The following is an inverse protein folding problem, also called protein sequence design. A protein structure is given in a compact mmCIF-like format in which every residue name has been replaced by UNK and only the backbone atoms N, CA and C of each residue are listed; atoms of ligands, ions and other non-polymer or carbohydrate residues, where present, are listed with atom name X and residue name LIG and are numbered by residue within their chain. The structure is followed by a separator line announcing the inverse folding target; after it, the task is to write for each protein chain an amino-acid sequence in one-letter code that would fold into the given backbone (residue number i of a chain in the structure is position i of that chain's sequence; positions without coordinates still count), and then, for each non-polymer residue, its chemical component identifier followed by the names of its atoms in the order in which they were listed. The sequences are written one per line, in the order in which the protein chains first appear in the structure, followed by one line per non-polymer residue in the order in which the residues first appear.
data_IF_880480377574
#
_entry.id   IF_880480377574
#
_cell.length_a   1.000
_cell.length_b   1.000
_cell.length_c   1.000
_cell.angle_alpha   90.00
_cell.angle_beta   90.00
_cell.angle_gamma   90.00
#
_symmetry.space_group_name_H-M   'P 1'
#
loop_
_entity.id
_entity.type
_entity.pdbx_description
1 polymer ?
#
# COMPACT_ATOMS: atom_id res chain seq x y z
N UNK A 1 21.54 -1.94 -8.51
CA UNK A 1 21.58 -2.19 -10.47
C UNK A 1 21.88 -3.61 -11.01
N UNK A 2 20.77 -3.45 -12.01
CA UNK A 2 21.23 -5.27 -12.68
C UNK A 2 22.72 -5.05 -13.36
N UNK A 3 23.16 -6.63 -13.32
CA UNK A 3 24.44 -6.93 -13.71
C UNK A 3 24.60 -6.10 -15.16
N UNK A 4 25.66 -5.55 -15.10
CA UNK A 4 25.87 -4.48 -16.50
C UNK A 4 25.83 -3.15 -16.55
N UNK A 5 25.28 -2.61 -16.01
CA UNK A 5 24.27 -1.12 -15.89
C UNK A 5 25.91 -0.53 -15.04
N UNK A 6 26.97 0.08 -15.71
CA UNK A 6 27.90 1.09 -15.57
C UNK A 6 27.71 2.50 -14.81
N UNK A 7 25.99 3.06 -14.80
CA UNK A 7 25.62 4.62 -14.38
C UNK A 7 24.49 4.12 -13.27
N UNK A 8 24.48 5.20 -12.34
CA UNK A 8 23.63 5.07 -11.34
C UNK A 8 21.70 5.99 -11.89
N UNK A 9 21.12 5.61 -11.39
CA UNK A 9 20.07 6.12 -12.26
C UNK A 9 19.54 7.51 -11.02
N UNK A 10 19.62 8.38 -11.80
CA UNK A 10 19.89 9.50 -11.31
C UNK A 10 18.01 9.87 -11.48
N UNK A 11 17.31 9.89 -9.59
CA UNK A 11 16.17 9.95 -9.47
C UNK A 11 15.98 10.95 -8.36
N UNK A 12 14.60 12.24 -8.64
CA UNK A 12 14.74 13.39 -7.70
C UNK A 12 13.12 12.98 -7.59
N UNK A 13 12.78 12.57 -5.87
CA UNK A 13 11.39 12.72 -5.85
C UNK A 13 10.72 13.52 -5.17
N UNK A 14 9.44 13.89 -5.29
CA UNK A 14 8.34 14.77 -5.02
C UNK A 14 9.15 16.31 -5.23
N UNK A 15 9.01 16.45 -6.55
CA UNK A 15 9.41 17.75 -7.13
C UNK A 15 8.27 18.38 -7.46
N UNK A 16 8.55 19.45 -6.82
CA UNK A 16 7.26 20.45 -7.26
C UNK A 16 7.91 21.75 -7.83
N UNK A 17 7.32 21.92 -9.23
CA UNK A 17 7.55 23.54 -9.53
C UNK A 17 6.15 24.43 -9.00
N UNK A 18 7.25 25.83 -9.16
CA UNK A 18 6.63 26.73 -8.00
C UNK A 18 5.95 27.67 -9.88
N UNK A 19 4.79 27.95 -10.14
CA UNK A 19 4.57 28.87 -11.64
C UNK A 19 3.80 29.86 -10.69
N UNK A 20 3.73 31.10 -11.76
CA UNK A 20 3.57 32.45 -11.59
C UNK A 20 2.78 33.23 -12.58
N UNK A 21 1.35 33.11 -13.02
CA UNK A 21 0.17 33.72 -13.29
C UNK A 21 -0.32 34.86 -12.88
N UNK A 22 -0.21 36.03 -13.59
CA UNK A 22 -0.69 37.25 -13.05
C UNK A 22 -0.86 37.70 -11.92
N UNK A 23 0.87 37.43 -11.63
CA UNK A 23 1.23 37.98 -10.31
C UNK A 23 0.52 37.00 -8.95
N UNK A 24 0.34 36.21 -9.09
CA UNK A 24 -0.34 35.04 -8.37
C UNK A 24 0.76 33.95 -8.04
N UNK A 25 1.41 33.25 -7.67
CA UNK A 25 2.03 32.00 -7.06
C UNK A 25 1.46 30.93 -6.57
N UNK A 26 1.59 30.09 -7.70
CA UNK A 26 0.62 28.50 -7.83
C UNK A 26 2.28 27.32 -7.58
N UNK A 27 1.63 26.32 -7.15
CA UNK A 27 2.68 25.38 -7.15
C UNK A 27 1.87 23.76 -7.87
N UNK A 28 2.81 23.45 -8.41
CA UNK A 28 2.47 22.05 -9.25
C UNK A 28 3.29 20.89 -8.53
N UNK A 29 2.80 19.70 -8.10
CA UNK A 29 3.48 18.54 -7.96
C UNK A 29 3.61 17.69 -9.43
N UNK A 30 5.32 17.95 -9.60
CA UNK A 30 5.09 17.03 -10.85
C UNK A 30 5.66 15.63 -10.24
N UNK A 31 6.00 15.46 -8.93
CA UNK A 31 5.78 14.12 -8.77
C UNK A 31 7.35 13.35 -8.74
N UNK A 32 7.57 12.18 -8.93
CA UNK A 32 9.36 11.61 -9.14
C UNK A 32 9.39 12.13 -10.86
N UNK A 33 10.93 12.45 -10.78
CA UNK A 33 11.38 12.43 -11.96
C UNK A 33 12.75 11.63 -12.20
N UNK A 34 12.67 10.94 -13.72
CA UNK A 34 14.00 10.05 -13.64
C UNK A 34 14.62 10.83 -14.89
N UNK A 35 16.00 10.95 -14.31
CA UNK A 35 17.15 10.67 -15.88
C UNK A 35 17.33 9.74 -16.59
N UNK A 36 16.71 9.64 -17.84
CA UNK A 36 17.04 8.98 -18.99
C UNK A 36 18.00 9.88 -19.95
N UNK A 37 19.03 9.20 -20.25
CA UNK A 37 20.16 10.43 -21.20
C UNK A 37 20.29 10.92 -20.72
N UNK A 38 20.15 12.43 -21.54
CA UNK A 38 20.34 13.87 -21.33
C UNK A 38 18.80 14.55 -21.23
N UNK A 39 17.74 13.49 -21.06
CA UNK A 39 16.29 14.35 -20.36
C UNK A 39 15.78 13.46 -19.43
N UNK A 40 15.03 14.16 -18.56
CA UNK A 40 14.00 14.00 -17.56
C UNK A 40 13.01 13.73 -17.88
N UNK A 41 12.13 12.61 -17.16
CA UNK A 41 10.85 12.11 -17.19
C UNK A 41 10.25 12.08 -15.74
N UNK A 42 8.86 13.00 -15.94
CA UNK A 42 7.96 12.51 -14.97
C UNK A 42 7.49 11.31 -15.13
N UNK A 43 7.38 9.96 -14.25
CA UNK A 43 6.45 8.68 -14.01
C UNK A 43 5.31 8.82 -13.75
N UNK A 44 4.96 10.19 -12.73
CA UNK A 44 3.40 9.82 -12.42
C UNK A 44 2.92 11.50 -12.89
N UNK A 45 1.44 11.46 -12.88
CA UNK A 45 0.96 12.82 -13.44
C UNK A 45 1.22 14.05 -12.69
N UNK A 46 1.61 15.29 -13.52
CA UNK A 46 1.28 16.03 -12.63
C UNK A 46 0.22 16.61 -11.60
N UNK A 47 0.40 17.05 -10.61
CA UNK A 47 -1.58 17.52 -10.61
C UNK A 47 -1.01 19.31 -9.89
N UNK A 48 -2.47 19.43 -9.74
CA UNK A 48 -2.12 21.38 -9.37
C UNK A 48 -2.56 21.20 -8.00
N UNK A 49 -1.68 21.70 -6.92
CA UNK A 49 -2.02 21.66 -5.77
C UNK A 49 -3.13 23.15 -5.60
N UNK A 50 -4.66 22.76 -5.13
CA UNK A 50 -5.80 23.84 -4.83
C UNK A 50 -5.25 24.00 -3.47
N UNK A 51 -5.91 25.55 -3.33
CA UNK A 51 -5.72 26.51 -2.02
C UNK A 51 -6.73 25.58 -0.96
N UNK A 52 -5.74 25.05 -0.07
CA UNK A 52 -5.97 24.77 1.43
C UNK A 52 -6.47 22.65 1.46
N UNK A 53 -5.41 22.49 0.43
CA UNK A 53 -5.17 21.04 1.14
C UNK A 53 -3.54 20.64 0.93
N UNK A 54 -3.47 20.77 2.12
CA UNK A 54 -1.78 20.28 2.82
C UNK A 54 -1.33 19.07 1.93
N UNK A 55 -0.34 19.51 2.18
CA UNK A 55 0.74 18.76 0.73
C UNK A 55 0.25 16.91 1.42
N UNK A 56 -0.06 16.14 0.59
CA UNK A 56 0.08 14.68 0.19
C UNK A 56 1.48 14.57 -0.18
N UNK A 57 2.56 14.01 1.09
CA UNK A 57 3.74 13.52 0.84
C UNK A 57 3.48 12.37 0.65
N UNK A 58 3.44 11.98 -1.10
CA UNK A 58 3.73 11.23 -1.48
C UNK A 58 5.02 10.48 -1.93
N UNK A 59 4.48 9.09 -0.92
CA UNK A 59 5.65 7.83 -0.63
C UNK A 59 6.75 7.58 -2.12
N UNK A 60 7.51 8.18 -2.20
CA UNK A 60 8.59 7.90 -3.48
C UNK A 60 8.37 6.89 -3.64
N UNK A 61 8.05 6.16 -5.11
CA UNK A 61 8.15 5.31 -5.76
C UNK A 61 9.64 4.07 -5.37
N UNK A 62 10.66 4.98 -5.36
CA UNK A 62 11.96 4.54 -5.57
C UNK A 62 13.13 4.11 -4.59
N UNK A 63 12.21 5.17 -2.70
CA UNK A 63 12.91 5.56 -1.92
C UNK A 63 11.79 5.35 -0.90
N UNK A 64 11.85 3.83 -0.45
CA UNK A 64 11.24 4.11 0.91
C UNK A 64 12.01 4.73 2.11
N UNK A 65 11.57 6.15 2.11
CA UNK A 65 11.93 6.88 3.05
C UNK A 65 10.93 6.34 4.09
N UNK A 66 11.27 6.23 5.90
CA UNK A 66 10.27 5.73 6.60
C UNK A 66 9.26 7.30 6.32
N UNK A 67 8.12 7.22 7.18
CA UNK A 67 7.36 8.19 6.63
C UNK A 67 8.02 9.41 7.77
N UNK A 68 7.84 10.69 6.96
CA UNK A 68 8.59 11.35 7.69
C UNK A 68 7.39 11.83 8.87
N UNK A 69 7.75 11.61 10.23
CA UNK A 69 6.67 11.85 10.66
C UNK A 69 6.21 13.69 11.19
N UNK A 70 5.50 13.88 10.17
CA UNK A 70 4.56 15.64 10.29
C UNK A 70 4.45 15.56 12.22
N UNK A 71 4.87 16.44 12.76
CA UNK A 71 4.81 16.90 13.90
C UNK A 71 3.23 17.81 13.70
N UNK A 72 2.46 17.12 14.23
CA UNK A 72 0.98 16.86 14.21
C UNK A 72 1.32 18.85 14.40
N UNK A 73 0.17 19.58 14.02
CA UNK A 73 -0.11 20.88 14.58
C UNK A 73 -0.68 20.71 15.48
N UNK A 74 0.32 20.98 16.54
CA UNK A 74 -0.07 20.96 18.34
C UNK A 74 -1.12 21.14 18.61
N UNK A 75 -2.68 20.47 19.68
CA UNK A 75 -3.26 21.51 19.85
C UNK A 75 -2.99 21.84 21.03
N UNK A 76 -3.28 23.12 21.62
CA UNK A 76 -2.58 24.12 22.63
C UNK A 76 -2.66 24.17 23.75
N UNK A 77 -2.51 22.46 24.15
CA UNK A 77 -1.64 21.94 25.40
C UNK A 77 -0.24 21.22 25.05
N UNK A 78 0.61 22.62 25.49
CA UNK A 78 2.04 21.44 25.25
C UNK A 78 1.91 20.46 26.37
N UNK A 79 2.73 19.34 24.91
CA UNK A 79 3.33 18.24 25.07
C UNK A 79 3.52 17.69 26.68
N UNK A 80 3.73 16.78 27.12
CA UNK A 80 4.37 16.51 28.52
C UNK A 80 5.77 16.91 28.64
N UNK A 81 6.71 17.25 29.66
CA UNK A 81 8.27 16.94 29.49
C UNK A 81 8.49 15.43 29.02
N UNK A 82 7.43 14.38 29.55
CA UNK A 82 8.22 12.99 29.46
C UNK A 82 7.70 12.95 27.68
N UNK A 83 6.70 13.26 27.54
CA UNK A 83 6.32 13.01 25.96
C UNK A 83 7.29 13.31 25.12
N UNK A 84 7.97 14.87 25.23
CA UNK A 84 8.45 15.23 24.27
C UNK A 84 9.97 14.50 24.32
N UNK A 85 10.38 14.18 25.51
CA UNK A 85 11.58 12.89 25.58
C UNK A 85 10.98 12.45 25.13
N UNK A 86 10.03 11.38 25.10
CA UNK A 86 10.32 9.89 24.18
C UNK A 86 9.75 10.02 22.79
N UNK A 87 9.61 11.37 22.24
CA UNK A 87 9.28 11.55 20.64
C UNK A 87 10.86 11.84 20.39
N UNK A 88 12.25 12.26 21.52
CA UNK A 88 13.39 13.10 21.09
C UNK A 88 14.11 11.62 20.93
N UNK A 89 13.92 10.67 22.02
CA UNK A 89 14.55 9.44 22.03
C UNK A 89 14.51 8.48 20.95
N UNK A 90 12.70 8.26 20.40
CA UNK A 90 12.47 8.06 19.53
C UNK A 90 13.21 8.25 17.92
N UNK A 91 12.99 9.89 17.69
CA UNK A 91 13.53 10.36 16.64
C UNK A 91 15.55 9.90 16.55
N UNK A 92 15.69 9.67 17.80
CA UNK A 92 17.27 9.94 18.19
C UNK A 92 17.40 8.14 17.34
N UNK A 93 16.77 6.68 17.72
CA UNK A 93 16.87 5.72 17.54
C UNK A 93 16.69 5.43 15.97
N UNK A 94 15.13 6.27 15.18
CA UNK A 94 15.16 6.46 14.11
C UNK A 94 16.43 6.35 13.29
N UNK A 95 17.21 7.70 13.72
CA UNK A 95 18.58 8.10 12.87
C UNK A 95 19.56 6.93 12.76
N UNK A 96 19.52 5.88 13.57
CA UNK A 96 20.60 4.75 13.98
C UNK A 96 20.09 3.71 12.80
N UNK A 97 18.87 3.88 12.35
CA UNK A 97 18.35 2.37 11.44
C UNK A 97 18.93 2.21 10.17
N UNK A 98 19.25 3.01 9.52
CA UNK A 98 19.81 3.21 8.34
C UNK A 98 21.29 2.64 8.26
N UNK A 99 21.70 2.48 9.51
CA UNK A 99 23.26 2.22 9.95
C UNK A 99 23.07 0.25 10.49
N UNK A 100 22.16 -0.55 10.41
CA UNK A 100 22.02 -1.30 11.37
C UNK A 100 21.69 -2.41 10.43
N UNK A 101 22.91 -3.01 10.24
CA UNK A 101 22.88 -4.29 9.38
C UNK A 101 23.22 -5.63 9.83
N UNK A 102 23.21 -5.73 11.01
CA UNK A 102 23.58 -6.99 11.83
C UNK A 102 21.99 -7.40 12.19
N UNK A 103 21.42 -8.65 12.38
CA UNK A 103 19.92 -9.18 12.20
C UNK A 103 19.93 -9.31 13.72
N UNK A 104 20.99 -9.41 14.69
CA UNK A 104 20.35 -9.65 16.51
C UNK A 104 20.46 -8.05 16.52
N UNK A 105 21.44 -7.06 16.34
CA UNK A 105 21.10 -5.28 16.63
C UNK A 105 19.90 -4.86 15.90
N UNK A 106 19.51 -5.50 14.56
CA UNK A 106 18.15 -4.95 14.33
C UNK A 106 16.77 -5.69 14.98
N UNK A 107 16.97 -6.66 15.51
CA UNK A 107 15.92 -7.15 16.43
C UNK A 107 15.89 -6.53 17.89
N UNK A 108 17.46 -5.79 18.34
CA UNK A 108 17.33 -4.75 20.05
C UNK A 108 16.43 -4.07 18.87
N UNK A 109 16.85 -3.48 18.28
CA UNK A 109 16.18 -1.94 17.60
C UNK A 109 14.73 -1.78 17.90
N UNK A 110 13.92 -3.22 16.77
CA UNK A 110 12.84 -3.07 16.84
C UNK A 110 11.93 -3.12 17.99
N UNK A 111 12.52 -3.96 19.19
CA UNK A 111 12.32 -4.26 20.33
C UNK A 111 12.53 -3.06 21.01
N UNK A 112 13.51 -1.72 21.09
CA UNK A 112 13.38 -0.97 21.56
C UNK A 112 12.55 0.60 21.07
N UNK A 113 12.32 0.19 20.17
CA UNK A 113 11.64 1.09 19.03
C UNK A 113 10.23 0.69 19.72
N UNK A 114 9.92 -0.20 19.74
CA UNK A 114 8.08 -0.66 19.64
C UNK A 114 8.30 -0.32 21.43
N UNK A 115 9.16 -0.72 21.98
CA UNK A 115 8.83 -0.14 23.34
C UNK A 115 8.66 1.52 24.05
N UNK A 116 9.13 2.21 22.92
CA UNK A 116 8.90 3.18 22.81
C UNK A 116 7.75 4.11 22.49
N UNK A 117 7.41 3.84 21.26
CA UNK A 117 5.97 3.54 21.13
C UNK A 117 5.10 3.49 21.68
N UNK A 118 5.11 2.25 22.69
CA UNK A 118 4.24 1.69 23.93
C UNK A 118 4.09 2.84 25.04
N UNK A 119 4.90 3.35 24.85
CA UNK A 119 5.43 4.58 25.76
C UNK A 119 4.39 5.91 25.49
N UNK A 120 4.72 6.35 24.20
CA UNK A 120 4.32 7.25 23.53
C UNK A 120 2.74 7.22 23.34
N UNK A 121 1.81 5.75 23.47
CA UNK A 121 0.70 5.93 23.61
C UNK A 121 0.25 5.57 24.34
N UNK A 122 0.91 5.71 25.83
CA UNK A 122 0.73 5.55 27.37
C UNK A 122 0.24 6.93 27.26
N UNK A 123 1.19 7.60 27.09
CA UNK A 123 1.48 9.42 27.23
C UNK A 123 0.01 10.03 26.22
N UNK A 124 -0.12 9.74 25.47
CA UNK A 124 -0.89 9.94 24.29
C UNK A 124 -2.43 10.65 25.14
N UNK A 125 -2.68 12.05 25.08
CA UNK A 125 -4.02 12.32 25.55
C UNK A 125 -5.20 12.63 25.07
N UNK A 126 -4.79 12.79 23.75
CA UNK A 126 -6.07 13.36 22.23
C UNK A 126 -6.43 11.66 22.07
N UNK A 127 -7.90 11.48 21.52
CA UNK A 127 -7.95 10.78 20.73
C UNK A 127 -7.20 10.13 18.95
N UNK A 128 -7.19 11.62 18.70
CA UNK A 128 -5.97 11.69 17.32
C UNK A 128 -4.79 11.34 17.73
N UNK A 129 -4.05 12.02 18.04
CA UNK A 129 -2.48 11.15 18.74
C UNK A 129 -2.69 9.49 19.13
N UNK A 130 -3.20 9.45 20.10
CA UNK A 130 -3.90 8.15 20.36
C UNK A 130 -4.07 6.95 18.94
N UNK A 131 -4.50 7.18 18.43
CA UNK A 131 -4.90 6.77 16.92
C UNK A 131 -3.78 6.69 16.34
N UNK A 132 -3.43 7.83 16.08
CA UNK A 132 -1.80 7.97 15.20
C UNK A 132 -0.75 6.86 15.44
N UNK A 133 -0.46 7.19 16.88
CA UNK A 133 0.74 5.85 17.53
C UNK A 133 0.64 4.89 17.52
N UNK A 134 -0.63 4.46 17.94
CA UNK A 134 -1.14 2.90 17.80
C UNK A 134 -1.08 2.34 16.30
N UNK A 135 -1.81 3.04 15.44
CA UNK A 135 -1.56 2.56 14.34
C UNK A 135 0.08 2.58 13.41
N UNK A 136 1.14 3.21 14.28
CA UNK A 136 2.42 3.18 14.40
C UNK A 136 3.07 2.38 14.76
N UNK A 137 2.61 1.97 15.84
CA UNK A 137 3.08 0.83 16.78
C UNK A 137 2.58 -0.43 16.31
N UNK A 138 1.43 -0.67 15.87
CA UNK A 138 1.04 -1.67 15.19
C UNK A 138 1.60 -2.44 13.64
N UNK A 139 1.93 -0.78 12.94
CA UNK A 139 2.59 -1.17 11.37
C UNK A 139 4.22 -1.44 11.74
N UNK A 140 5.44 -0.86 12.76
CA UNK A 140 6.09 -1.58 13.07
C UNK A 140 6.53 -2.68 14.08
N UNK A 141 5.21 -3.21 14.39
CA UNK A 141 5.44 -4.24 15.05
C UNK A 141 4.94 -5.69 14.02
N UNK A 142 4.31 -5.17 13.49
CA UNK A 142 4.42 -6.46 12.20
C UNK A 142 5.36 -6.78 11.39
N UNK A 143 5.57 -5.42 10.93
CA UNK A 143 7.09 -5.20 10.17
C UNK A 143 7.71 -6.05 10.76
N UNK A 144 8.18 -5.61 11.71
CA UNK A 144 9.52 -6.46 12.61
C UNK A 144 8.98 -8.49 12.61
N UNK A 145 7.95 -8.54 13.13
CA UNK A 145 7.62 -10.05 13.11
C UNK A 145 8.07 -10.50 11.74
N UNK A 146 8.04 -9.90 10.88
CA UNK A 146 8.61 -10.28 9.57
C UNK A 146 9.47 -11.14 9.11
N UNK A 147 10.13 -9.47 9.50
CA UNK A 147 11.95 -9.57 9.76
C UNK A 147 12.63 -10.58 10.65
N UNK A 148 12.33 -10.36 11.81
CA UNK A 148 13.10 -11.08 12.74
C UNK A 148 12.58 -12.03 13.27
N UNK A 149 11.35 -13.19 12.50
CA UNK A 149 11.14 -14.10 12.15
C UNK A 149 10.33 -14.50 13.90
N UNK A 150 9.73 -13.83 14.87
CA UNK A 150 9.92 -13.65 16.19
C UNK A 150 8.30 -13.40 16.50
N UNK A 151 7.79 -14.26 17.38
CA UNK A 151 6.52 -14.40 17.68
C UNK A 151 6.81 -13.18 18.98
N UNK A 152 7.28 -12.39 19.34
CA UNK A 152 7.64 -11.47 20.24
C UNK A 152 6.45 -10.44 20.09
N UNK A 153 6.00 -9.87 18.93
CA UNK A 153 6.27 -9.43 18.30
C UNK A 153 4.58 -9.43 18.13
N UNK A 154 4.20 -10.78 17.80
CA UNK A 154 2.55 -10.98 17.81
C UNK A 154 1.82 -10.87 18.84
N UNK A 155 2.71 -11.01 19.87
CA UNK A 155 1.89 -10.90 21.82
C UNK A 155 1.83 -9.54 22.10
N UNK A 156 2.98 -8.85 21.61
CA UNK A 156 2.96 -7.47 21.58
C UNK A 156 1.26 -6.67 20.64
N UNK A 157 1.08 -6.84 20.04
CA UNK A 157 -0.45 -7.07 19.02
C UNK A 157 -1.37 -7.53 19.68
N UNK A 158 -1.12 -8.58 20.33
CA UNK A 158 -2.14 -9.59 21.19
C UNK A 158 -2.55 -8.31 22.28
N UNK A 159 -1.59 -8.21 23.24
CA UNK A 159 -1.59 -7.14 24.30
C UNK A 159 -2.19 -5.68 23.87
N UNK A 160 -2.15 -5.33 23.10
CA UNK A 160 -2.45 -4.25 22.27
C UNK A 160 -3.68 -4.10 21.76
N UNK A 161 -4.27 -5.06 20.65
CA UNK A 161 -5.84 -5.75 21.04
C UNK A 161 -6.50 -5.88 22.08
N UNK A 162 -5.94 -6.45 23.33
CA UNK A 162 -6.64 -6.52 24.30
C UNK A 162 -6.77 -5.37 25.12
N UNK A 163 -6.07 -4.38 24.88
CA UNK A 163 -6.10 -3.08 25.47
C UNK A 163 -7.51 -2.11 24.23
N UNK A 164 -7.43 -1.97 23.36
CA UNK A 164 -8.41 -1.57 22.67
C UNK A 164 -9.57 -2.09 22.88
N UNK A 165 -10.00 -3.41 22.87
CA UNK A 165 -11.14 -4.21 23.09
C UNK A 165 -11.77 -3.25 24.37
N UNK A 166 -10.47 -3.19 25.30
CA UNK A 166 -11.46 -2.79 26.19
C UNK A 166 -12.05 -1.50 26.11
N UNK A 167 -11.35 -0.19 25.60
CA UNK A 167 -11.84 1.16 25.26
C UNK A 167 -12.91 1.44 24.10
N UNK A 168 -13.33 0.25 23.67
CA UNK A 168 -14.47 0.28 22.25
C UNK A 168 -14.15 0.90 20.83
N UNK A 169 -12.58 1.06 21.57
CA UNK A 169 -12.37 1.76 19.68
C UNK A 169 -12.53 1.43 18.53
N UNK A 170 -13.83 0.46 17.92
CA UNK A 170 -13.58 -0.26 16.51
C UNK A 170 -12.48 -0.48 15.89
N UNK A 171 -12.91 1.15 15.47
CA UNK A 171 -11.56 1.30 13.92
C UNK A 171 -9.98 1.20 14.51
N UNK A 172 -9.43 1.12 15.30
CA UNK A 172 -8.30 1.16 15.99
C UNK A 172 -8.33 -0.56 16.02
N UNK A 173 -9.57 -1.31 16.78
CA UNK A 173 -9.45 -2.47 17.22
C UNK A 173 -9.12 -3.36 15.86
N UNK A 174 -10.05 -2.73 14.67
CA UNK A 174 -9.37 -3.71 13.54
C UNK A 174 -8.25 -3.12 12.97
N UNK A 175 -7.99 -2.57 12.93
CA UNK A 175 -7.01 -2.03 12.51
C UNK A 175 -5.74 -2.82 13.10
N UNK A 176 -5.45 -3.02 14.26
CA UNK A 176 -4.39 -4.11 14.85
C UNK A 176 -4.62 -4.74 14.83
N UNK A 177 -6.21 -5.72 14.69
CA UNK A 177 -6.38 -7.34 14.04
C UNK A 177 -6.15 -7.77 12.91
N UNK A 178 -5.95 -6.44 12.21
CA UNK A 178 -5.53 -6.97 11.16
C UNK A 178 -4.36 -6.54 10.54
N UNK A 179 -3.30 -6.28 11.34
CA UNK A 179 -1.89 -5.97 11.61
C UNK A 179 -1.45 -7.49 11.81
N UNK A 180 -1.91 -7.73 13.40
CA UNK A 180 -1.29 -9.05 13.71
C UNK A 180 -2.10 -10.13 12.62
N UNK A 181 -3.14 -10.62 11.90
CA UNK A 181 -3.28 -11.04 11.23
C UNK A 181 -2.90 -11.41 10.44
N UNK A 182 -2.13 -10.44 9.61
CA UNK A 182 -1.08 -10.12 8.64
C UNK A 182 0.23 -10.55 8.82
N UNK A 183 0.92 -10.22 10.10
CA UNK A 183 2.07 -10.47 10.78
C UNK A 183 1.72 -12.31 10.96
N UNK A 184 1.30 -12.80 11.25
CA UNK A 184 0.65 -14.12 11.69
C UNK A 184 0.72 -14.93 10.01
N UNK A 185 -0.01 -14.53 9.58
CA UNK A 185 0.29 -15.02 8.15
C UNK A 185 1.55 -15.33 7.31
N UNK A 186 2.35 -13.95 7.54
CA UNK A 186 3.42 -14.00 7.23
C UNK A 186 4.61 -14.75 7.50
N UNK A 187 4.64 -14.36 8.71
CA UNK A 187 5.09 -15.73 9.50
C UNK A 187 5.18 -17.15 9.43
N UNK A 188 3.70 -17.52 9.77
CA UNK A 188 3.55 -19.05 9.21
C UNK A 188 3.90 -19.37 7.33
N UNK A 189 3.94 -18.42 6.51
CA UNK A 189 4.28 -18.74 5.34
C UNK A 189 5.93 -18.81 5.42
N UNK A 190 6.79 -18.17 6.03
CA UNK A 190 8.04 -18.17 6.46
C UNK A 190 8.49 -19.28 6.40
N UNK A 191 7.88 -20.19 7.30
CA UNK A 191 8.47 -21.10 7.82
C UNK A 191 7.79 -21.96 7.92
N UNK A 192 6.81 -22.36 6.74
CA UNK A 192 6.35 -23.64 5.95
C UNK A 192 6.99 -24.58 5.12
N UNK A 193 6.92 -25.58 5.91
CA UNK A 193 7.15 -26.57 4.66
C UNK A 193 6.42 -27.02 2.79
N UNK A 194 6.87 -27.43 1.81
CA UNK A 194 6.30 -27.63 0.74
C UNK A 194 4.95 -27.85 0.86
N UNK A 195 4.42 -28.85 1.75
CA UNK A 195 2.80 -29.13 2.28
C UNK A 195 1.93 -28.25 2.65
N UNK A 196 2.63 -27.31 3.36
CA UNK A 196 1.58 -26.05 4.21
C UNK A 196 1.24 -25.35 3.72
N UNK A 197 1.71 -24.56 2.82
CA UNK A 197 1.13 -23.62 1.56
C UNK A 197 -0.42 -23.35 1.67
N UNK A 198 -0.77 -24.50 1.14
CA UNK A 198 -2.47 -24.46 0.62
C UNK A 198 -3.33 -24.64 1.89
N UNK A 199 -2.58 -25.34 3.06
CA UNK A 199 -3.25 -25.60 4.48
C UNK A 199 -3.68 -23.74 4.99
N UNK A 200 -2.38 -23.08 5.26
CA UNK A 200 -2.00 -21.79 5.94
C UNK A 200 -2.70 -20.35 4.79
N UNK A 201 -3.00 -21.03 3.51
CA UNK A 201 -3.57 -20.13 2.96
C UNK A 201 -4.96 -20.09 2.70
N UNK A 202 -5.74 -21.23 2.94
CA UNK A 202 -7.17 -21.76 3.25
C UNK A 202 -7.44 -20.95 4.45
N UNK A 203 -6.61 -21.24 5.46
CA UNK A 203 -7.14 -20.86 7.00
C UNK A 203 -6.46 -18.99 6.57
N UNK A 204 -5.59 -18.67 5.86
CA UNK A 204 -5.60 -16.61 5.86
C UNK A 204 -7.10 -16.42 5.07
N UNK A 205 -7.58 -17.24 3.96
CA UNK A 205 -8.81 -16.50 3.92
C UNK A 205 -10.29 -16.66 4.68
N UNK A 206 -10.06 -17.85 4.91
CA UNK A 206 -11.19 -17.66 6.46
C UNK A 206 -11.04 -16.54 7.64
N UNK A 207 -10.03 -16.24 7.78
CA UNK A 207 -9.42 -15.58 8.68
C UNK A 207 -9.63 -13.91 8.00
N UNK A 208 -9.50 -13.70 6.80
CA UNK A 208 -10.22 -12.86 6.46
C UNK A 208 -11.69 -12.96 5.96
N UNK A 209 -12.25 -13.84 5.91
CA UNK A 209 -13.79 -13.53 5.54
C UNK A 209 -14.06 -13.32 7.23
N UNK A 210 -13.78 -14.07 8.28
CA UNK A 210 -13.88 -13.56 9.87
C UNK A 210 -14.42 -12.14 10.10
N UNK A 211 -13.12 -11.84 9.70
CA UNK A 211 -12.82 -10.26 10.19
C UNK A 211 -13.56 -9.20 9.05
N UNK A 212 -13.85 -9.58 7.97
CA UNK A 212 -14.45 -8.91 7.28
C UNK A 212 -16.25 -8.99 8.25
N UNK A 213 -16.32 -9.78 8.28
CA UNK A 213 -17.61 -9.84 9.41
C UNK A 213 -17.60 -9.38 10.34
N UNK A 214 -16.50 -9.33 11.14
CA UNK A 214 -16.54 -8.83 12.73
C UNK A 214 -16.25 -7.20 12.63
N UNK A 215 -16.10 -6.44 11.44
CA UNK A 215 -15.42 -5.38 11.29
C UNK A 215 -16.05 -4.61 9.86
N UNK A 216 -17.11 -4.48 9.97
CA UNK A 216 -17.99 -4.61 8.41
C UNK A 216 -17.89 -3.09 8.01
N UNK A 217 -17.44 -2.11 8.39
CA UNK A 217 -17.44 -0.89 8.19
C UNK A 217 -16.02 -0.54 8.69
N UNK A 218 -14.97 -1.13 8.87
CA UNK A 218 -13.90 -0.45 8.98
C UNK A 218 -12.87 -0.64 7.55
N UNK A 219 -11.98 0.59 7.61
CA UNK A 219 -11.09 0.65 6.21
C UNK A 219 -10.77 -0.82 5.58
N UNK A 220 -9.67 -1.43 6.57
CA UNK A 220 -9.25 -2.63 6.22
C UNK A 220 -10.19 -3.88 5.72
N UNK A 221 -11.26 -3.81 5.74
CA UNK A 221 -12.06 -4.67 5.42
C UNK A 221 -12.31 -4.34 4.09
N UNK A 222 -12.47 -3.45 3.30
CA UNK A 222 -12.11 -3.22 1.96
C UNK A 222 -10.97 -4.12 1.61
N UNK A 223 -9.89 -4.10 2.11
CA UNK A 223 -8.47 -4.62 1.60
C UNK A 223 -8.55 -6.55 1.92
N UNK A 224 -9.17 -7.02 2.97
CA UNK A 224 -9.68 -8.03 3.48
C UNK A 224 -10.59 -8.76 2.24
N UNK A 225 -11.53 -8.25 1.93
CA UNK A 225 -12.45 -8.21 0.82
C UNK A 225 -12.09 -8.40 -0.78
N UNK A 226 -11.26 -7.59 -0.68
CA UNK A 226 -10.27 -7.26 -2.23
C UNK A 226 -9.63 -8.88 -2.21
N UNK A 227 -8.83 -9.08 -1.65
CA UNK A 227 -7.83 -10.75 -1.15
C UNK A 227 -8.66 -11.47 -1.35
N UNK A 228 -10.14 -11.77 -0.97
CA UNK A 228 -11.15 -12.79 -0.82
C UNK A 228 -11.51 -12.95 -2.66
N UNK A 229 -12.06 -11.67 -2.42
CA UNK A 229 -12.99 -11.81 -4.38
C UNK A 229 -11.21 -12.29 -4.95
N UNK A 230 -10.38 -11.67 -5.20
CA UNK A 230 -9.21 -11.90 -6.08
C UNK A 230 -9.06 -13.99 -6.04
N UNK A 231 -8.72 -14.23 -4.34
CA UNK A 231 -8.42 -15.66 -4.82
C UNK A 231 -10.21 -16.43 -5.02
N UNK A 232 -10.75 -16.64 -4.97
CA UNK A 232 -12.31 -16.88 -5.49
C UNK A 232 -11.83 -16.60 -7.18
N UNK A 233 -11.40 -15.73 -7.66
CA UNK A 233 -10.65 -15.64 -9.42
C UNK A 233 -9.81 -16.25 -9.20
N UNK A 234 -8.98 -16.67 -8.76
CA UNK A 234 -7.93 -17.43 -8.95
C UNK A 234 -8.21 -18.69 -9.32
N UNK A 235 -9.22 -19.07 -8.29
CA UNK A 235 -9.74 -20.61 -7.83
C UNK A 235 -10.99 -20.77 -8.87
N UNK A 236 -11.03 -19.74 -9.82
CA UNK A 236 -12.31 -20.32 -11.06
C UNK A 236 -14.18 -19.76 -10.50
N UNK A 237 -14.03 -19.55 -9.37
CA UNK A 237 -15.23 -19.05 -8.60
C UNK A 237 -15.76 -17.69 -9.02
N UNK A 238 -15.81 -17.22 -10.49
CA UNK A 238 -16.08 -16.17 -10.57
C UNK A 238 -17.28 -15.56 -9.58
N UNK A 239 -18.30 -15.92 -9.58
CA UNK A 239 -19.87 -15.99 -8.86
C UNK A 239 -19.03 -15.26 -7.55
N UNK A 240 -18.87 -15.92 -6.72
CA UNK A 240 -18.09 -15.51 -5.66
C UNK A 240 -17.10 -14.13 -5.54
N UNK A 241 -16.13 -14.17 -6.28
CA UNK A 241 -15.02 -12.98 -6.85
C UNK A 241 -16.41 -11.54 -7.23
N UNK A 242 -17.22 -11.93 -7.66
CA UNK A 242 -18.36 -11.01 -8.10
C UNK A 242 -19.01 -10.28 -6.88
N UNK A 243 -19.43 -11.22 -5.99
CA UNK A 243 -20.28 -10.88 -5.04
C UNK A 243 -19.04 -10.31 -4.18
N UNK A 244 -17.82 -10.06 -3.67
CA UNK A 244 -16.77 -9.67 -2.82
C UNK A 244 -16.85 -8.50 -3.57
N UNK A 245 -16.46 -8.29 -4.76
CA UNK A 245 -16.31 -7.28 -5.46
C UNK A 245 -17.43 -6.09 -5.35
N UNK A 246 -18.76 -6.67 -5.37
CA UNK A 246 -20.11 -5.93 -5.41
C UNK A 246 -20.07 -5.15 -3.87
N UNK A 247 -19.92 -6.14 -3.05
CA UNK A 247 -19.60 -5.51 -1.35
C UNK A 247 -18.83 -4.59 -1.22
N UNK A 248 -17.44 -4.51 -1.82
CA UNK A 248 -16.42 -3.47 -1.60
C UNK A 248 -16.91 -2.26 -2.50
N UNK A 249 -16.97 -2.01 -3.51
CA UNK A 249 -18.42 -1.19 -4.26
C UNK A 249 -19.39 -0.32 -3.33
N UNK A 250 -19.99 -1.40 -2.97
CA UNK A 250 -21.20 -0.71 -2.03
C UNK A 250 -21.05 -0.43 -0.56
N UNK A 251 -19.82 -0.72 0.01
CA UNK A 251 -19.53 -1.00 1.57
C UNK A 251 -18.41 0.28 1.81
N UNK A 252 -17.89 0.36 0.80
CA UNK A 252 -16.59 1.14 0.43
C UNK A 252 -16.58 1.86 -0.84
N UNK A 253 -17.89 2.74 -1.32
CA UNK A 253 -17.47 3.46 -2.76
C UNK A 253 -16.06 4.44 -2.78
N UNK A 254 -16.03 4.86 -1.80
CA UNK A 254 -14.13 5.88 -1.52
C UNK A 254 -12.90 5.33 -1.69
N UNK A 255 -13.42 3.90 -1.27
CA UNK A 255 -12.03 3.38 -1.21
C UNK A 255 -11.30 2.84 -2.29
N UNK A 256 -9.77 3.06 -2.56
CA UNK A 256 -8.83 2.63 -3.55
C UNK A 256 -9.43 0.93 -4.10
N UNK A 257 -9.79 0.33 -3.02
CA UNK A 257 -10.01 -0.84 -3.62
C UNK A 257 -11.04 -0.90 -4.42
N UNK A 258 -12.13 -0.20 -3.93
CA UNK A 258 -13.41 -0.04 -4.76
C UNK A 258 -13.33 0.24 -6.18
N UNK A 259 -12.38 1.31 -6.68
CA UNK A 259 -11.98 1.29 -8.06
C UNK A 259 -11.43 -0.34 -8.73
N UNK A 260 -10.11 -0.42 -8.09
CA UNK A 260 -9.88 -2.00 -8.27
C UNK A 260 -10.94 -3.11 -8.73
N UNK A 261 -11.96 -3.23 -7.65
CA UNK A 261 -12.89 -4.06 -7.54
C UNK A 261 -14.02 -3.68 -9.09
N UNK A 262 -14.60 -2.71 -9.36
CA UNK A 262 -15.04 -2.30 -10.20
C UNK A 262 -14.51 -2.42 -11.64
N UNK A 263 -12.76 -2.51 -11.73
CA UNK A 263 -12.32 -2.81 -13.02
C UNK A 263 -12.45 -4.64 -13.15
N UNK A 264 -12.29 -5.31 -11.77
CA UNK A 264 -12.09 -6.33 -11.75
C UNK A 264 -13.78 -7.04 -12.73
N UNK A 265 -14.13 -6.79 -11.88
CA UNK A 265 -15.69 -7.00 -12.43
C UNK A 265 -15.90 -6.54 -13.46
N UNK A 266 -15.96 -5.48 -14.25
CA UNK A 266 -15.86 -5.74 -15.90
C UNK A 266 -15.08 -6.47 -16.28
N UNK A 267 -14.26 -7.12 -15.92
CA UNK A 267 -13.24 -7.90 -16.60
C UNK A 267 -13.73 -9.24 -16.62
N UNK A 268 -14.40 -9.60 -15.85
CA UNK A 268 -15.21 -11.02 -15.41
C UNK A 268 -16.65 -10.85 -16.20
N UNK A 269 -17.23 -9.71 -16.21
CA UNK A 269 -18.23 -9.83 -17.24
C UNK A 269 -18.19 -9.36 -18.34
N UNK A 270 -17.09 -9.21 -18.92
CA UNK A 270 -16.52 -8.92 -20.73
C UNK A 270 -17.00 -9.93 -21.34
N UNK A 271 -16.56 -11.38 -20.90
CA UNK A 271 -16.85 -12.91 -21.62
C UNK A 271 -18.09 -12.74 -22.37
N UNK A 272 -18.27 -12.80 -23.61
CA UNK A 272 -19.84 -12.69 -24.24
C UNK A 272 -20.30 -11.25 -24.34
N UNK A 273 -19.40 -10.32 -23.84
CA UNK A 273 -20.01 -9.07 -23.79
C UNK A 273 -19.51 -8.17 -24.77
N UNK A 274 -19.86 -7.12 -25.58
CA UNK A 274 -18.97 -5.87 -26.30
C UNK A 274 -18.18 -4.60 -25.06
N UNK A 275 -17.31 -4.79 -24.86
CA UNK A 275 -16.53 -4.11 -24.36
C UNK A 275 -15.98 -2.95 -24.50
N UNK A 276 -16.67 -1.94 -23.38
CA UNK A 276 -16.97 -0.37 -23.97
C UNK A 276 -15.23 0.26 -23.26
N UNK A 277 -14.28 0.05 -23.89
CA UNK A 277 -12.70 0.78 -23.87
C UNK A 277 -12.24 1.71 -24.48
N UNK A 278 -12.30 3.21 -24.14
CA UNK A 278 -11.40 3.87 -24.74
C UNK A 278 -10.07 4.55 -23.74
N UNK A 279 -9.39 4.94 -24.16
CA UNK A 279 -7.94 5.61 -23.56
C UNK A 279 -7.20 6.62 -24.61
N UNK A 280 -6.09 6.87 -23.93
CA UNK A 280 -5.37 8.13 -24.37
C UNK A 280 -3.90 7.40 -24.87
N UNK A 281 -3.26 7.61 -26.39
CA UNK A 281 -2.03 6.89 -26.54
C UNK A 281 -1.14 7.70 -25.59
N UNK A 282 0.39 7.70 -25.91
CA UNK A 282 1.64 8.74 -25.39
C UNK A 282 1.10 9.87 -26.47
N UNK A 283 0.31 9.99 -27.18
CA UNK A 283 0.47 11.63 -28.39
C UNK A 283 -0.94 12.26 -27.58
N UNK A 284 -1.63 11.57 -26.75
CA UNK A 284 -3.33 11.86 -26.35
C UNK A 284 -4.15 11.67 -27.40
N UNK A 285 -3.78 11.04 -28.78
CA UNK A 285 -4.95 10.21 -29.25
C UNK A 285 -6.06 9.48 -28.64
N UNK A 286 -7.07 9.57 -29.31
CA UNK A 286 -8.38 8.66 -28.07
C UNK A 286 -8.28 7.62 -29.00
N UNK A 287 -7.91 6.28 -28.21
CA UNK A 287 -8.24 4.83 -28.79
C UNK A 287 -9.27 4.10 -28.46
N UNK A 288 -10.52 4.16 -29.40
CA UNK A 288 -11.26 3.45 -28.81
C UNK A 288 -11.85 2.26 -29.48
N UNK A 289 -11.93 1.13 -28.81
CA UNK A 289 -12.14 -0.50 -29.31
C UNK A 289 -13.19 -0.21 -30.37
N UNK A 290 -14.05 0.45 -30.67
CA UNK A 290 -15.59 0.85 -31.43
C UNK A 290 -15.10 0.76 -32.59
N UNK A 291 -13.76 1.20 -32.68
CA UNK A 291 -12.90 1.30 -34.44
C UNK A 291 -12.29 -0.15 -34.82
N UNK A 292 -12.11 -0.66 -34.11
CA UNK A 292 -11.69 -2.12 -34.88
C UNK A 292 -12.57 -2.77 -34.90
N UNK A 293 -14.00 -3.16 -34.66
CA UNK A 293 -15.09 -3.70 -35.50
C UNK A 293 -15.15 -4.54 -36.70
N UNK A 294 -14.74 -6.02 -36.57
CA UNK A 294 -14.64 -6.90 -37.75
C UNK A 294 -13.33 -7.26 -37.68
N UNK A 295 -12.76 -7.11 -36.55
CA UNK A 295 -11.43 -7.38 -36.39
C UNK A 295 -10.80 -8.33 -35.04
N UNK A 296 -10.06 -9.14 -35.05
CA UNK A 296 -9.62 -9.56 -33.46
C UNK A 296 -8.72 -8.55 -33.30
N UNK A 297 -9.39 -8.16 -31.64
CA UNK A 297 -8.12 -7.47 -31.36
C UNK A 297 -7.27 -8.26 -29.83
N UNK A 298 -6.11 -7.78 -29.67
CA UNK A 298 -5.40 -8.64 -28.47
C UNK A 298 -5.35 -7.16 -27.88
N UNK A 299 -5.16 -7.13 -26.30
CA UNK A 299 -4.99 -6.26 -25.72
C UNK A 299 -4.16 -7.27 -24.60
N UNK A 300 -2.85 -6.54 -23.89
CA UNK A 300 -1.95 -7.09 -23.69
C UNK A 300 -1.76 -5.97 -22.73
N UNK A 301 -1.95 -6.06 -21.22
CA UNK A 301 -1.68 -5.35 -20.03
C UNK A 301 -0.10 -5.65 -19.60
N UNK A 302 0.93 -4.61 -19.71
CA UNK A 302 2.56 -5.09 -19.37
C UNK A 302 2.81 -4.03 -18.62
N UNK A 303 3.88 -4.04 -17.94
CA UNK A 303 4.70 -3.26 -17.30
C UNK A 303 6.62 -3.47 -18.05
N UNK A 304 7.37 -2.26 -17.46
CA UNK A 304 8.27 -2.57 -17.71
C UNK A 304 9.43 -3.33 -17.33
N UNK A 305 9.54 -3.67 -16.22
CA UNK A 305 9.54 -4.90 -15.43
C UNK A 305 9.39 -6.12 -15.19
N UNK A 306 8.21 -6.39 -15.97
CA UNK A 306 7.61 -7.52 -16.05
C UNK A 306 8.26 -8.25 -16.90
N UNK A 307 9.79 -9.18 -17.15
CA UNK A 307 10.35 -9.83 -17.86
C UNK A 307 9.23 -10.89 -19.11
N UNK A 308 8.63 -11.72 -17.98
CA UNK A 308 7.07 -12.40 -18.58
C UNK A 308 6.47 -11.59 -20.18
N UNK A 309 5.96 -10.76 -19.59
CA UNK A 309 5.31 -10.07 -20.49
C UNK A 309 6.16 -9.43 -21.92
N UNK A 310 7.45 -9.04 -21.37
CA UNK A 310 8.34 -8.51 -22.67
C UNK A 310 8.66 -9.56 -23.49
N UNK A 311 8.91 -11.25 -23.15
CA UNK A 311 8.73 -12.37 -24.12
C UNK A 311 8.01 -12.41 -24.82
N UNK A 312 6.66 -12.49 -24.06
CA UNK A 312 5.14 -12.10 -24.93
C UNK A 312 4.80 -11.42 -26.24
N UNK A 313 5.52 -10.29 -26.15
CA UNK A 313 5.84 -9.19 -27.14
C UNK A 313 6.54 -9.85 -28.49
N UNK A 314 7.32 -11.20 -28.68
CA UNK A 314 7.66 -11.05 -29.54
C UNK A 314 6.59 -11.85 -29.93
N UNK A 315 6.08 -12.98 -29.61
CA UNK A 315 5.15 -13.72 -29.61
C UNK A 315 3.44 -12.82 -30.29
N UNK A 316 3.31 -11.71 -30.14
CA UNK A 316 2.32 -11.26 -30.57
C UNK A 316 2.88 -10.25 -31.53
N UNK A 317 4.18 -9.99 -31.66
CA UNK A 317 4.83 -9.15 -33.08
C UNK A 317 4.53 -10.14 -33.79
N UNK A 318 4.73 -11.81 -34.08
CA UNK A 318 4.63 -12.77 -35.03
C UNK A 318 2.82 -13.14 -35.34
N UNK A 319 2.42 -12.85 -34.16
CA UNK A 319 0.96 -13.17 -34.77
C UNK A 319 0.60 -12.10 -35.43
N UNK A 320 1.21 -11.09 -34.94
CA UNK A 320 0.56 -9.63 -36.06
C UNK A 320 0.74 -9.28 -37.33
N UNK A 321 2.41 -10.12 -37.57
CA UNK A 321 2.50 -10.66 -38.87
C UNK A 321 1.49 -11.52 -39.71
N UNK A 322 1.71 -12.63 -38.94
CA UNK A 322 1.09 -13.64 -39.69
C UNK A 322 -0.47 -13.84 -40.02
N UNK A 323 -1.24 -12.91 -38.95
CA UNK A 323 -3.26 -12.33 -39.60
C UNK A 323 -3.08 -10.98 -39.82
#
# INVERSE_FOLDING_TARGET
GTAGSTKDLQVYENVVAITETDGKHGQVQIGTLVRLGDAWRAIQLPSVAEDGQEEIAASGEFFNKPPTIRQPDMPSTAPSDALQTAMAELQELDARSASITDPAARAKFHEAHATLLERIVAMSTTAEDKAMWVSQLADTVSAAVQQDESDAGVQRLDALLASLKKTGEKNLEAYVAFRKMSAEYGLKMQNAGPTDFGTIHEQWLKNLEEFAKAYPECPDSAEAMLQLAMAHEFAGDEDQAKKWYDRIVADFPQASQARKAVGAKMRLESVGNVIKFNGKDPDGKTVDLSGYRGSVVVIQYWASWCEPCKADMTVLKDLAIRY
#
